data_IF_187744307105
#
_entry.id   IF_187744307105
#
_cell.length_a   1.000
_cell.length_b   1.000
_cell.length_c   1.000
_cell.angle_alpha   90.00
_cell.angle_beta   90.00
_cell.angle_gamma   90.00
#
_symmetry.space_group_name_H-M   'P 1'
#
loop_
_entity.id
_entity.type
_entity.pdbx_description
1 polymer ?
#
# COMPACT_ATOMS: atom_id res chain seq x y z
N UNK A 1 1.91 -1.68 -5.75
CA UNK A 1 1.57 -0.50 -5.81
C UNK A 1 0.63 -0.02 -7.17
N UNK A 2 0.84 -0.95 -8.10
CA UNK A 2 -0.16 -0.33 -9.55
C UNK A 2 -1.83 -0.79 -8.99
N UNK A 3 -2.33 -1.88 -8.41
CA UNK A 3 -3.74 -1.98 -8.12
C UNK A 3 -4.14 -1.24 -7.41
N UNK A 4 -3.10 -0.68 -5.83
CA UNK A 4 -3.35 -0.01 -4.84
C UNK A 4 -3.58 1.64 -5.26
N UNK A 5 -2.91 2.14 -6.06
CA UNK A 5 -3.11 3.40 -6.93
C UNK A 5 -4.25 3.35 -7.71
N UNK A 6 -4.51 2.08 -8.26
CA UNK A 6 -5.52 1.84 -9.35
C UNK A 6 -6.88 2.63 -8.10
N UNK A 7 -6.94 1.90 -7.18
CA UNK A 7 -8.33 1.30 -6.17
C UNK A 7 -8.72 2.92 -5.73
N UNK A 8 -7.00 4.04 -5.66
CA UNK A 8 -6.96 4.92 -4.79
C UNK A 8 -7.85 6.27 -5.65
N UNK A 9 -7.73 6.29 -6.50
CA UNK A 9 -8.46 6.94 -7.34
C UNK A 9 -9.67 7.94 -7.27
N UNK A 10 -9.62 9.69 -7.37
CA UNK A 10 -8.69 10.17 -7.49
C UNK A 10 -7.58 11.17 -6.74
N UNK A 11 -7.61 9.96 -5.25
CA UNK A 11 -6.91 10.50 -4.47
C UNK A 11 -5.55 10.23 -4.96
N UNK A 12 -4.37 10.84 -3.62
CA UNK A 12 -3.30 10.69 -3.88
C UNK A 12 -2.07 10.10 -2.53
N UNK A 13 -1.18 9.16 -2.23
CA UNK A 13 -0.45 9.36 -1.20
C UNK A 13 0.92 8.98 -1.46
N UNK A 14 1.37 9.48 -0.19
CA UNK A 14 2.71 9.55 0.02
C UNK A 14 3.66 8.27 0.08
N UNK A 15 4.89 8.14 0.21
CA UNK A 15 5.24 6.69 0.10
C UNK A 15 5.30 5.67 1.60
N UNK A 16 5.20 6.60 2.74
CA UNK A 16 4.39 5.91 3.84
C UNK A 16 3.62 5.30 3.73
N UNK A 17 2.33 5.99 3.26
CA UNK A 17 1.27 5.49 3.49
C UNK A 17 0.66 4.46 2.34
N UNK A 18 1.43 4.57 1.05
CA UNK A 18 2.12 3.40 0.23
C UNK A 18 2.36 2.23 0.92
N UNK A 19 3.58 1.83 1.75
CA UNK A 19 3.81 0.94 2.24
C UNK A 19 2.79 0.24 3.28
N UNK A 20 2.39 1.53 4.47
CA UNK A 20 1.15 0.83 5.13
C UNK A 20 0.01 0.08 3.95
N UNK A 21 -0.39 0.52 3.11
CA UNK A 21 -1.47 0.21 2.23
C UNK A 21 -0.90 -1.26 1.84
N UNK A 22 0.42 -1.66 1.23
CA UNK A 22 0.74 -2.60 0.87
C UNK A 22 0.70 -3.88 1.49
N UNK A 23 0.96 -3.17 2.80
CA UNK A 23 0.54 -4.39 4.05
C UNK A 23 -0.62 -4.66 3.90
N UNK A 24 -1.26 -3.64 4.34
CA UNK A 24 -3.05 -3.71 4.58
C UNK A 24 -3.72 -4.95 3.64
N UNK A 25 -3.07 -4.73 2.35
CA UNK A 25 -3.46 -5.57 1.38
C UNK A 25 -2.92 -7.27 1.60
N UNK A 26 -2.07 -7.19 1.98
CA UNK A 26 -1.71 -8.84 1.70
C UNK A 26 -2.10 -9.35 3.41
N UNK A 27 -1.87 -8.75 4.33
CA UNK A 27 -2.70 -9.02 5.56
C UNK A 27 -4.22 -8.24 6.27
N UNK A 28 -5.27 -8.38 5.09
CA UNK A 28 -5.89 -7.73 5.22
C UNK A 28 -6.89 -8.42 6.40
N UNK A 29 -6.87 -9.54 6.24
CA UNK A 29 -7.68 -10.39 7.77
C UNK A 29 -7.02 -10.00 9.17
N UNK A 30 -6.09 -9.27 9.53
CA UNK A 30 -5.59 -8.99 10.60
C UNK A 30 -5.78 -7.37 10.92
N UNK A 31 -6.73 -6.97 9.77
CA UNK A 31 -6.99 -5.66 9.82
C UNK A 31 -8.66 -5.67 10.08
N UNK A 32 -9.16 -6.28 10.02
CA UNK A 32 -10.57 -7.02 10.11
C UNK A 32 -10.97 -7.07 8.54
N UNK A 33 -10.38 -7.02 7.25
CA UNK A 33 -10.58 -7.21 6.03
C UNK A 33 -10.91 -8.20 5.57
N UNK A 34 -11.08 -8.35 4.31
CA UNK A 34 -10.99 -10.25 3.58
C UNK A 34 -9.76 -10.76 4.17
N UNK A 35 -9.93 -12.30 3.54
CA UNK A 35 -8.87 -12.90 4.11
C UNK A 35 -7.57 -12.53 3.68
N UNK A 36 -6.45 -12.78 4.47
CA UNK A 36 -5.14 -12.20 3.64
C UNK A 36 -4.72 -12.98 2.56
N UNK A 37 -4.04 -12.59 1.31
CA UNK A 37 -3.50 -13.15 0.64
C UNK A 37 -2.69 -14.19 0.62
N UNK A 38 -1.52 -13.96 1.75
CA UNK A 38 -0.25 -14.76 2.47
C UNK A 38 -0.79 -15.73 3.79
N UNK A 39 -0.21 -16.63 3.62
CA UNK A 39 -0.52 -17.25 5.20
C UNK A 39 0.53 -16.25 6.27
N UNK A 40 -0.17 -15.64 7.30
CA UNK A 40 0.79 -15.37 8.35
C UNK A 40 2.20 -16.28 8.37
N UNK A 41 3.14 -15.16 8.64
CA UNK A 41 4.76 -15.41 8.75
C UNK A 41 5.12 -15.17 10.11
N UNK A 42 6.14 -15.43 10.62
CA UNK A 42 6.42 -14.71 11.98
C UNK A 42 7.81 -13.32 11.53
N UNK A 43 8.01 -13.13 12.45
CA UNK A 43 8.20 -11.45 12.19
C UNK A 43 8.40 -10.27 11.10
N UNK A 44 6.97 -10.25 11.12
CA UNK A 44 6.35 -8.60 9.83
C UNK A 44 6.67 -7.43 9.75
N UNK A 45 7.30 -6.75 11.19
CA UNK A 45 7.94 -5.58 10.98
C UNK A 45 9.35 -5.58 10.21
N UNK A 46 10.09 -6.40 10.28
CA UNK A 46 11.06 -6.45 9.97
C UNK A 46 10.98 -6.55 8.42
N UNK A 47 9.74 -6.93 7.50
CA UNK A 47 9.96 -7.21 6.09
C UNK A 47 8.84 -5.99 5.76
N UNK A 48 8.42 -4.93 6.63
CA UNK A 48 7.98 -3.87 6.03
C UNK A 48 9.25 -2.97 5.98
N UNK A 49 10.10 -2.35 6.73
CA UNK A 49 11.09 -2.28 6.17
C UNK A 49 12.01 -2.44 5.13
N UNK A 50 11.97 -4.06 4.95
CA UNK A 50 12.39 -4.57 3.82
C UNK A 50 12.13 -5.12 2.21
N UNK A 51 10.77 -4.03 2.44
CA UNK A 51 9.79 -3.78 1.59
C UNK A 51 9.70 -2.26 0.78
N UNK A 52 10.40 -1.23 2.10
CA UNK A 52 9.88 0.19 1.85
C UNK A 52 11.00 0.06 0.37
N UNK A 53 12.27 0.09 0.43
CA UNK A 53 13.55 0.65 -0.64
C UNK A 53 12.99 0.00 -1.78
N UNK A 54 12.28 -1.55 -1.75
CA UNK A 54 11.91 -2.14 -3.00
C UNK A 54 10.30 -1.05 -3.29
N UNK A 55 9.73 -0.94 -2.77
CA UNK A 55 8.20 -0.49 -3.10
C UNK A 55 8.95 0.87 -4.03
N UNK A 56 9.70 1.67 -2.99
CA UNK A 56 10.30 2.62 -4.18
C UNK A 56 11.28 2.56 -5.62
N UNK A 57 12.18 1.63 -5.43
CA UNK A 57 12.20 1.60 -6.81
C UNK A 57 11.62 1.14 -7.80
N UNK A 58 10.61 0.48 -7.21
CA UNK A 58 9.40 -0.17 -8.07
C UNK A 58 8.51 0.85 -8.81
N UNK A 59 8.36 2.17 -7.47
CA UNK A 59 8.01 3.64 -7.82
C UNK A 59 8.31 4.20 -8.88
N UNK A 60 9.93 4.17 -8.81
CA UNK A 60 10.50 4.69 -9.63
C UNK A 60 10.38 3.99 -11.16
N UNK A 61 10.61 2.85 -11.13
CA UNK A 61 10.34 1.93 -12.57
C UNK A 61 8.91 1.86 -13.34
N UNK A 62 7.74 2.67 -12.40
CA UNK A 62 6.58 2.68 -12.87
C UNK A 62 6.34 3.91 -13.27
N UNK A 63 7.23 4.83 -12.45
CA UNK A 63 7.13 6.47 -13.10
C UNK A 63 7.40 6.46 -14.45
N UNK A 64 8.75 6.07 -14.92
CA UNK A 64 9.21 5.60 -15.86
C UNK A 64 8.73 5.23 -16.60
N UNK A 65 7.98 4.50 -16.68
CA UNK A 65 6.63 3.81 -17.83
C UNK A 65 5.67 4.33 -17.94
N UNK A 66 4.83 5.96 -16.93
CA UNK A 66 3.62 6.26 -16.73
C UNK A 66 2.88 5.55 -16.60
N UNK A 67 3.13 4.24 -15.41
CA UNK A 67 2.20 3.77 -14.72
C UNK A 67 1.32 4.33 -13.53
N UNK A 68 2.76 4.86 -12.90
CA UNK A 68 2.78 5.89 -11.74
C UNK A 68 2.95 6.95 -12.29
N UNK A 69 2.18 7.74 -11.60
CA UNK A 69 2.93 9.51 -11.44
C UNK A 69 3.20 10.03 -10.36
N UNK A 70 4.44 10.18 -9.95
CA UNK A 70 5.54 11.10 -9.32
C UNK A 70 5.13 12.37 -9.10
N UNK A 71 4.57 13.33 -8.04
CA UNK A 71 4.59 14.76 -7.67
C UNK A 71 4.89 15.28 -6.77
N UNK A 72 4.87 16.53 -6.50
CA UNK A 72 5.10 17.24 -5.39
C UNK A 72 4.03 17.99 -4.62
N UNK A 73 3.99 17.65 -3.17
CA UNK A 73 3.16 18.98 -2.77
C UNK A 73 3.85 19.77 -1.40
N UNK A 74 3.30 20.29 -0.37
CA UNK A 74 4.43 21.04 0.51
C UNK A 74 4.50 20.19 1.45
N UNK A 75 4.19 19.01 1.52
CA UNK A 75 4.85 17.75 2.31
C UNK A 75 6.08 17.21 1.88
N UNK A 76 6.01 16.89 0.27
CA UNK A 76 6.90 16.28 -0.29
C UNK A 76 6.22 15.58 -1.13
N UNK A 77 7.20 14.50 -1.54
CA UNK A 77 6.78 13.69 -2.74
C UNK A 77 5.38 12.89 -2.29
N UNK A 78 4.59 12.72 -3.54
CA UNK A 78 3.18 12.37 -3.69
C UNK A 78 2.83 11.44 -4.92
N UNK A 79 2.48 10.30 -4.61
CA UNK A 79 2.11 9.01 -5.82
C UNK A 79 0.52 9.33 -6.14
N UNK A 80 0.15 8.89 -7.74
CA UNK A 80 -0.70 9.11 -8.30
C UNK A 80 -0.72 7.62 -9.21
N UNK A 81 -1.84 7.44 -9.55
CA UNK A 81 -2.05 6.47 -10.45
C UNK A 81 -2.15 7.42 -11.98
N UNK A 82 -0.96 7.10 -12.68
CA UNK A 82 -0.91 7.47 -13.75
C UNK A 82 -1.57 6.79 -15.25
N UNK A 83 -1.37 7.46 -15.97
CA UNK A 83 -2.20 7.32 -17.58
C UNK A 83 -1.69 6.00 -17.71
N UNK A 84 -1.05 5.32 -17.73
CA UNK A 84 -1.30 3.68 -18.27
C UNK A 84 -1.20 2.17 -16.75
N UNK A 85 -1.63 3.42 -15.95
CA UNK A 85 -2.00 2.27 -14.57
C UNK A 85 -3.50 1.38 -14.87
N UNK A 86 -4.43 1.83 -15.42
CA UNK A 86 -5.36 1.47 -15.58
C UNK A 86 -4.96 0.49 -16.35
N UNK A 87 -4.80 0.77 -17.70
CA UNK A 87 -4.13 -0.27 -18.80
C UNK A 87 -3.39 -1.61 -18.33
N UNK A 88 -2.82 -1.17 -17.56
CA UNK A 88 -1.48 -2.37 -16.80
C UNK A 88 -2.62 -3.30 -15.69
N UNK A 89 -3.34 -2.69 -15.24
CA UNK A 89 -4.07 -3.66 -13.79
C UNK A 89 -5.07 -4.65 -14.80
N UNK A 90 -5.55 -3.93 -15.89
CA UNK A 90 -6.31 -4.38 -16.28
C UNK A 90 -5.91 -5.91 -17.69
N UNK A 91 -4.72 -5.75 -17.01
CA UNK A 91 -3.60 -6.63 -18.19
C UNK A 91 -3.84 -8.04 -17.36
N UNK A 92 -3.79 -7.65 -16.47
CA UNK A 92 -3.61 -9.05 -15.58
C UNK A 92 -5.06 -9.63 -15.06
N UNK A 93 -4.77 -10.61 -15.50
CA UNK A 93 -6.14 -11.51 -15.75
C UNK A 93 -6.56 -12.98 -15.09
N UNK A 94 -4.90 -13.31 -13.99
CA UNK A 94 -4.86 -14.38 -13.66
C UNK A 94 -6.42 -14.05 -11.89
N UNK A 95 -6.72 -15.72 -11.79
CA UNK A 95 -7.14 -15.60 -10.28
C UNK A 95 -6.44 -14.46 -9.00
N UNK A 96 -4.98 -14.82 -8.93
CA UNK A 96 -4.57 -14.00 -8.19
C UNK A 96 -4.96 -12.14 -8.32
N UNK A 97 -4.58 -12.10 -9.13
CA UNK A 97 -4.87 -10.38 -9.72
C UNK A 97 -6.27 -10.23 -9.37
N UNK A 98 -7.31 -10.77 -9.71
CA UNK A 98 -8.21 -10.47 -9.46
C UNK A 98 -8.56 -10.18 -8.10
N UNK A 99 -8.40 -11.45 -6.78
CA UNK A 99 -7.60 -11.39 -5.37
C UNK A 99 -7.52 -10.40 -5.04
N UNK A 100 -5.83 -9.65 -5.61
CA UNK A 100 -5.35 -8.58 -5.41
C UNK A 100 -6.23 -7.20 -5.93
N UNK A 101 -6.77 -7.21 -6.86
CA UNK A 101 -8.00 -6.41 -6.84
C UNK A 101 -8.85 -5.87 -5.72
N UNK A 102 -9.59 -6.70 -5.47
CA UNK A 102 -10.53 -6.67 -4.22
C UNK A 102 -9.84 -6.62 -3.03
N UNK A 103 -8.67 -6.95 -2.77
CA UNK A 103 -8.11 -6.34 -1.78
C UNK A 103 -7.71 -4.71 -1.35
N UNK A 104 -7.06 -4.36 -3.09
CA UNK A 104 -7.05 -3.47 -2.81
C UNK A 104 -8.17 -2.40 -3.38
N UNK A 105 -9.57 -2.74 -3.71
CA UNK A 105 -10.48 -2.01 -3.18
C UNK A 105 -11.19 -1.80 -2.16
N UNK A 106 -11.17 -2.70 -1.04
CA UNK A 106 -11.20 -2.88 0.30
C UNK A 106 -10.23 -1.79 0.96
N UNK A 107 -8.79 -1.97 1.03
CA UNK A 107 -7.62 -0.90 1.05
C UNK A 107 -8.44 0.66 0.75
N UNK A 108 -8.27 0.70 -0.18
CA UNK A 108 -8.82 2.09 -0.90
C UNK A 108 -10.28 2.50 -0.30
N UNK A 109 -10.74 1.92 0.01
CA UNK A 109 -11.99 1.96 0.67
C UNK A 109 -12.04 2.31 2.41
N UNK A 110 -11.07 1.34 2.55
CA UNK A 110 -11.04 1.16 4.53
C UNK A 110 -9.98 2.63 4.78
N UNK A 111 -8.97 2.78 4.11
CA UNK A 111 -7.99 4.00 4.67
C UNK A 111 -7.67 4.96 3.45
N UNK A 112 -8.45 4.80 2.56
CA UNK A 112 -7.63 5.83 1.25
C UNK A 112 -7.87 7.19 1.74
N UNK A 113 -8.72 7.48 3.06
CA UNK A 113 -8.76 9.02 3.73
C UNK A 113 -8.16 9.31 4.41
N UNK A 114 -7.65 8.12 5.26
CA UNK A 114 -6.81 8.23 6.68
C UNK A 114 -5.32 8.79 6.59
N UNK A 115 -4.96 9.47 7.38
CA UNK A 115 -3.51 10.20 6.87
C UNK A 115 -2.39 9.21 7.27
N UNK A 116 -1.65 9.24 6.23
CA UNK A 116 -0.10 8.20 7.29
C UNK A 116 0.02 7.84 8.61
N UNK A 117 0.03 8.84 9.49
CA UNK A 117 0.16 9.09 10.89
C UNK A 117 -0.82 8.31 11.63
N UNK A 118 -2.16 8.72 11.27
CA UNK A 118 -3.30 8.30 11.60
C UNK A 118 -3.23 6.27 11.67
N UNK A 119 -2.99 6.13 10.38
CA UNK A 119 -2.51 5.01 9.87
C UNK A 119 -2.01 3.94 10.34
N UNK A 120 -0.18 4.52 11.04
CA UNK A 120 0.50 4.07 11.24
C UNK A 120 0.26 4.17 13.17
N UNK A 121 -0.50 4.54 13.34
CA UNK A 121 -1.17 4.87 14.93
C UNK A 121 -2.14 3.62 15.00
N UNK A 122 -2.96 3.47 14.13
CA UNK A 122 -4.14 2.51 14.19
C UNK A 122 -3.61 0.90 13.66
N UNK A 123 -2.60 0.79 13.06
CA UNK A 123 -2.21 -0.31 12.39
C UNK A 123 -1.03 -0.80 14.07
N UNK A 124 -0.48 0.30 14.76
CA UNK A 124 0.11 -0.20 16.01
C UNK A 124 -1.10 -0.62 16.98
N UNK A 125 -1.98 -0.11 16.86
CA UNK A 125 -3.39 -0.42 17.81
C UNK A 125 -4.25 -1.58 17.27
N UNK A 126 -4.29 -1.73 16.16
CA UNK A 126 -5.56 -2.88 15.68
C UNK A 126 -4.16 -4.30 15.42
N UNK A 127 -2.82 -3.70 14.88
CA UNK A 127 -1.85 -4.95 14.27
C UNK A 127 -1.65 -5.64 15.52
N UNK A 128 -2.32 -6.70 15.86
CA UNK A 128 -1.72 -7.40 16.54
C UNK A 128 -0.26 -7.97 16.38
N UNK A 129 0.11 -7.72 14.97
CA UNK A 129 1.62 -8.46 14.79
C UNK A 129 2.56 -7.40 14.28
N UNK A 130 2.08 -6.01 14.46
CA UNK A 130 2.95 -4.97 14.19
C UNK A 130 4.22 -4.73 15.01
N UNK A 131 4.28 -5.15 16.37
CA UNK A 131 5.14 -4.72 17.11
C UNK A 131 5.32 -3.46 17.54
N UNK A 132 5.34 -3.45 19.01
CA UNK A 132 5.78 -1.78 19.71
C UNK A 132 7.18 -1.20 18.83
N UNK A 133 7.75 -1.81 18.08
CA UNK A 133 8.80 -1.58 16.75
C UNK A 133 8.52 -0.17 15.82
N UNK A 134 7.44 -0.06 15.68
CA UNK A 134 6.72 1.25 14.67
C UNK A 134 7.02 2.20 15.31
N UNK A 135 6.57 2.06 16.73
CA UNK A 135 6.49 3.31 17.17
C UNK A 135 8.13 4.41 17.64
N UNK A 136 8.99 3.32 17.63
CA UNK A 136 10.60 3.91 17.74
C UNK A 136 11.06 4.85 16.67
N UNK A 137 10.28 4.41 15.58
CA UNK A 137 10.83 4.89 14.01
C UNK A 137 10.07 5.48 13.50
N UNK A 138 8.86 6.18 14.23
CA UNK A 138 8.24 7.70 13.28
C UNK A 138 8.80 8.80 14.17
N UNK A 139 9.49 8.75 15.25
CA UNK A 139 10.47 10.14 15.61
C UNK A 139 11.40 10.21 14.45
#
# INVERSE_FOLDING_TARGET
MAFILHALRPRVADLQKLVLLDYALVYSADLKGPPSLHTPVPQRSSEVYARRDRIEEGLYLMSAKGVVTADFNDDGIIYLAGPRCRQLVNAFTSRYARELELRAGWVAGTFGDVSSDSLAQRFDTEGRFWGAEIGDLLN
#
